data_IF_516598687645
#
_entry.id   IF_516598687645
#
_cell.length_a   1.000
_cell.length_b   1.000
_cell.length_c   1.000
_cell.angle_alpha   90.00
_cell.angle_beta   90.00
_cell.angle_gamma   90.00
#
_symmetry.space_group_name_H-M   'P 1'
#
loop_
_entity.id
_entity.type
_entity.pdbx_description
1 polymer ?
#
# COMPACT_ATOMS: atom_id res chain seq x y z
N UNK A 1 10.87 0.11 -45.24
CA UNK A 1 10.23 -0.79 -44.31
C UNK A 1 10.23 -0.47 -42.95
N UNK A 2 11.54 -0.05 -42.58
CA UNK A 2 11.84 -0.36 -40.64
C UNK A 2 10.29 0.75 -40.20
N UNK A 3 10.35 2.30 -40.84
CA UNK A 3 8.86 2.98 -40.21
C UNK A 3 7.61 2.77 -40.09
N UNK A 4 7.22 1.61 -41.26
CA UNK A 4 5.48 1.34 -41.01
C UNK A 4 5.42 0.52 -39.41
N UNK A 5 6.80 -0.45 -39.52
CA UNK A 5 6.78 -1.48 -38.38
C UNK A 5 6.71 -0.30 -37.22
N UNK A 6 7.55 0.34 -37.61
CA UNK A 6 7.66 1.23 -35.80
C UNK A 6 6.51 2.06 -35.90
N UNK A 7 5.75 2.64 -36.85
CA UNK A 7 4.49 2.86 -36.62
C UNK A 7 3.42 2.32 -35.83
N UNK A 8 2.90 1.44 -36.61
CA UNK A 8 2.65 -0.16 -35.96
C UNK A 8 2.81 -0.40 -34.43
N UNK A 9 3.63 -0.58 -34.71
CA UNK A 9 4.03 -0.93 -32.81
C UNK A 9 3.75 0.22 -32.25
N UNK A 10 3.89 1.40 -32.61
CA UNK A 10 3.69 2.28 -31.50
C UNK A 10 2.09 2.78 -31.52
N UNK A 11 1.41 2.38 -32.18
CA UNK A 11 -0.27 2.08 -32.01
C UNK A 11 -0.34 1.25 -30.95
N UNK A 12 -0.26 0.11 -31.44
CA UNK A 12 -0.29 -1.07 -30.53
C UNK A 12 0.24 -0.48 -28.98
N UNK A 13 1.22 -0.42 -28.72
CA UNK A 13 1.72 0.37 -27.70
C UNK A 13 0.27 0.96 -27.26
N UNK A 14 -0.17 2.20 -27.21
CA UNK A 14 -1.04 2.97 -26.91
C UNK A 14 -2.55 2.54 -26.94
N UNK A 15 -2.61 1.78 -27.38
CA UNK A 15 -4.16 0.60 -27.18
C UNK A 15 -4.18 0.36 -26.36
N UNK A 16 -3.00 -0.47 -25.92
CA UNK A 16 -2.76 -1.38 -24.54
C UNK A 16 -2.83 -0.75 -23.45
N UNK A 17 -2.53 0.54 -23.26
CA UNK A 17 -2.30 1.58 -22.02
C UNK A 17 -3.40 2.08 -21.82
N UNK A 18 -4.38 2.29 -23.12
CA UNK A 18 -5.91 2.34 -22.64
C UNK A 18 -6.87 1.78 -22.25
N UNK A 19 -6.34 0.71 -21.93
CA UNK A 19 -7.12 -0.21 -21.30
C UNK A 19 -6.93 -0.84 -19.92
N UNK A 20 -6.07 0.17 -19.57
CA UNK A 20 -6.05 0.29 -17.56
C UNK A 20 -6.62 1.60 -17.52
N UNK A 21 -7.56 2.15 -17.97
CA UNK A 21 -8.07 3.62 -17.33
C UNK A 21 -7.99 3.31 -15.77
N UNK A 22 -7.53 3.96 -14.94
CA UNK A 22 -7.70 4.20 -13.65
C UNK A 22 -8.77 5.11 -13.11
N UNK A 23 -9.77 4.30 -12.59
CA UNK A 23 -11.08 4.91 -12.18
C UNK A 23 -10.63 5.38 -10.60
N UNK A 24 -11.51 6.57 -10.15
CA UNK A 24 -11.25 7.28 -8.74
C UNK A 24 -11.41 5.87 -8.17
N UNK A 25 -11.91 4.85 -7.90
CA UNK A 25 -12.16 3.91 -7.24
C UNK A 25 -10.99 2.95 -7.03
N UNK A 26 -10.24 2.32 -8.26
CA UNK A 26 -9.35 1.39 -8.35
C UNK A 26 -7.99 2.68 -7.83
N UNK A 27 -7.76 3.92 -7.79
CA UNK A 27 -7.22 4.79 -7.16
C UNK A 27 -6.89 4.70 -5.62
N UNK A 28 -8.02 4.76 -5.43
CA UNK A 28 -8.15 4.60 -3.75
C UNK A 28 -7.83 3.32 -3.26
N UNK A 29 -8.15 2.09 -3.85
CA UNK A 29 -8.09 0.93 -3.55
C UNK A 29 -6.35 0.60 -3.85
N UNK A 30 -6.04 0.89 -4.70
CA UNK A 30 -3.93 1.10 -5.04
C UNK A 30 -3.73 1.59 -3.85
N UNK A 31 -4.36 3.11 -4.03
CA UNK A 31 -3.41 3.98 -2.37
C UNK A 31 -3.43 3.36 -1.21
N UNK A 32 -4.55 2.40 -0.93
CA UNK A 32 -4.86 1.89 0.00
C UNK A 32 -4.00 0.48 0.10
N UNK A 33 -3.40 -0.18 -0.48
CA UNK A 33 -2.97 -1.21 -1.11
C UNK A 33 -1.55 -0.91 -0.57
N UNK A 34 -0.72 -0.03 -1.42
CA UNK A 34 0.69 0.38 -1.28
C UNK A 34 0.95 1.38 -0.14
N UNK A 35 -0.13 1.35 0.75
CA UNK A 35 0.23 2.12 2.36
C UNK A 35 0.25 1.10 3.27
N UNK A 36 -1.14 0.05 2.93
CA UNK A 36 -1.30 -1.54 3.63
C UNK A 36 0.18 -2.12 3.62
N UNK A 37 0.57 -2.39 2.46
CA UNK A 37 1.57 -3.21 2.20
C UNK A 37 3.18 -2.89 2.94
N UNK A 38 3.42 -1.22 2.78
CA UNK A 38 4.43 -0.26 3.16
C UNK A 38 4.07 -0.67 4.86
N UNK A 39 2.94 -0.23 5.49
CA UNK A 39 2.88 -0.10 6.49
C UNK A 39 3.10 -1.53 7.41
N UNK A 40 2.82 -2.91 6.85
CA UNK A 40 2.73 -3.83 7.92
C UNK A 40 3.95 -5.02 7.52
N UNK A 41 4.52 -4.41 6.39
CA UNK A 41 5.69 -4.42 6.24
C UNK A 41 7.34 -3.18 6.99
N UNK A 42 7.25 -2.89 7.64
CA UNK A 42 7.67 -1.97 8.50
C UNK A 42 8.19 -0.96 7.59
N UNK A 43 7.91 -1.00 6.55
CA UNK A 43 8.27 0.62 5.50
C UNK A 43 7.51 2.04 5.51
N UNK A 44 7.96 2.23 6.82
CA UNK A 44 7.25 3.54 7.35
C UNK A 44 7.92 5.18 6.31
N UNK A 45 8.96 4.37 6.13
CA UNK A 45 9.25 5.68 4.92
C UNK A 45 8.50 5.92 3.87
N UNK A 46 7.79 4.70 3.25
CA UNK A 46 7.05 4.00 1.49
C UNK A 46 5.71 4.73 2.97
N UNK A 47 5.35 4.19 3.77
CA UNK A 47 3.84 4.24 4.01
C UNK A 47 3.44 6.00 4.49
N UNK A 48 4.47 6.62 4.64
CA UNK A 48 4.47 8.22 5.20
C UNK A 48 4.04 8.93 3.89
N UNK A 49 4.63 8.24 2.71
CA UNK A 49 4.39 9.17 1.15
C UNK A 49 2.35 9.36 0.54
N UNK A 50 2.32 8.09 1.51
CA UNK A 50 0.50 7.41 1.77
C UNK A 50 -0.34 8.01 2.18
N UNK A 51 0.32 8.81 3.87
CA UNK A 51 -0.32 9.90 4.48
C UNK A 51 -0.38 10.76 4.82
N UNK A 52 -1.55 11.54 5.40
CA UNK A 52 -1.91 13.04 6.04
C UNK A 52 -0.40 13.84 6.65
N UNK A 53 -0.20 14.68 6.56
CA UNK A 53 0.92 15.18 7.64
C UNK A 53 0.42 15.09 9.23
N UNK A 54 -0.57 14.83 9.49
CA UNK A 54 -0.89 14.80 10.70
C UNK A 54 -0.53 13.19 10.70
N UNK A 55 -0.54 12.29 10.61
CA UNK A 55 -0.22 10.88 10.84
C UNK A 55 1.27 10.64 10.88
N UNK A 56 2.00 11.80 10.19
CA UNK A 56 3.23 11.45 10.31
C UNK A 56 4.19 10.99 11.36
N UNK A 57 3.92 12.00 12.78
CA UNK A 57 4.34 11.63 14.03
C UNK A 57 3.60 10.02 14.38
N UNK A 58 2.52 9.71 14.15
CA UNK A 58 2.34 8.65 14.54
C UNK A 58 3.11 7.54 13.85
N UNK A 59 3.21 7.36 12.25
CA UNK A 59 4.33 6.50 11.84
C UNK A 59 5.90 6.60 12.23
N UNK A 60 6.44 8.27 12.43
CA UNK A 60 8.15 8.11 13.17
C UNK A 60 7.89 7.63 14.13
N UNK A 61 7.11 7.45 15.01
CA UNK A 61 6.92 6.51 16.22
C UNK A 61 6.66 5.36 16.30
N UNK A 62 6.11 4.65 15.34
CA UNK A 62 6.22 3.47 15.11
C UNK A 62 7.32 3.05 14.68
N UNK A 63 8.36 3.78 13.60
CA UNK A 63 9.71 3.42 13.01
C UNK A 63 10.95 3.21 13.97
N UNK A 64 10.65 4.42 14.99
CA UNK A 64 11.78 4.30 16.00
C UNK A 64 11.60 3.36 17.06
N UNK A 65 10.39 2.25 17.11
CA UNK A 65 10.27 1.21 17.74
C UNK A 65 10.95 -0.28 17.18
N UNK A 66 10.56 -0.20 15.52
CA UNK A 66 11.31 -1.38 15.02
C UNK A 66 13.08 -1.68 15.23
N UNK A 67 12.91 -2.52 15.85
CA UNK A 67 14.17 -3.66 16.11
C UNK A 67 14.47 -4.16 15.19
N UNK A 68 16.03 -4.68 15.14
CA UNK A 68 16.41 -5.82 13.87
C UNK A 68 15.61 -7.23 14.44
N UNK A 69 15.24 -7.89 15.29
CA UNK A 69 14.36 -8.86 15.92
C UNK A 69 13.08 -8.88 15.27
N UNK A 70 12.37 -7.50 14.95
CA UNK A 70 11.02 -7.67 13.97
C UNK A 70 11.33 -7.98 12.61
N UNK A 71 12.55 -7.26 12.26
CA UNK A 71 12.72 -7.26 10.59
C UNK A 71 13.45 -8.30 10.34
N UNK A 72 13.96 -9.38 11.66
CA UNK A 72 14.18 -10.64 11.22
C UNK A 72 13.04 -11.70 10.98
N UNK A 73 11.89 -11.13 11.95
CA UNK A 73 10.83 -12.12 12.18
C UNK A 73 10.01 -12.29 10.82
N UNK A 74 9.55 -10.78 10.28
CA UNK A 74 9.59 -10.52 8.79
C UNK A 74 10.35 -11.15 7.99
N UNK A 75 10.95 -11.41 7.71
CA UNK A 75 12.02 -11.96 7.21
C UNK A 75 11.70 -13.48 6.90
N UNK A 76 11.45 -14.37 8.12
CA UNK A 76 10.90 -15.25 8.09
C UNK A 76 9.67 -15.59 8.18
N UNK A 77 8.95 -15.59 8.15
CA UNK A 77 7.67 -15.49 8.22
C UNK A 77 7.13 -14.56 6.27
N UNK A 78 7.84 -14.44 6.11
CA UNK A 78 7.29 -13.66 4.87
C UNK A 78 6.85 -12.41 4.88
N UNK A 79 6.59 -11.30 4.00
CA UNK A 79 6.03 -10.17 3.64
C UNK A 79 4.13 -10.54 3.77
N UNK A 80 3.56 -9.43 4.51
CA UNK A 80 2.43 -9.10 4.49
C UNK A 80 2.25 -8.60 3.01
N UNK A 81 0.68 -9.05 2.79
CA UNK A 81 -0.11 -8.94 1.88
C UNK A 81 -1.49 -8.78 1.62
N UNK A 82 -1.79 -7.64 0.85
CA UNK A 82 -2.81 -6.59 1.09
C UNK A 82 -4.08 -7.64 0.25
N UNK A 83 -4.59 -7.41 0.38
CA UNK A 83 -6.30 -7.34 -0.54
C UNK A 83 -7.39 -6.40 -0.17
N UNK A 84 -7.88 -6.18 -1.43
CA UNK A 84 -9.38 -4.74 -1.11
C UNK A 84 -10.25 -6.24 -0.49
N UNK A 85 -11.18 -5.94 0.42
CA UNK A 85 -12.75 -6.50 0.27
C UNK A 85 -13.86 -5.96 -0.27
N UNK A 86 -13.64 -4.54 0.28
CA UNK A 86 -14.48 -3.21 -0.16
C UNK A 86 -14.16 -2.18 -0.15
N UNK A 87 -14.88 -1.12 -1.45
CA UNK A 87 -14.42 0.41 -1.33
C UNK A 87 -15.49 1.59 -1.33
N UNK A 88 -15.46 2.53 -0.85
CA UNK A 88 -16.57 3.48 -0.67
C UNK A 88 -15.99 4.56 -1.03
N UNK A 89 -16.89 5.84 -1.99
CA UNK A 89 -16.21 7.25 -2.07
C UNK A 89 -17.73 8.00 -1.91
N UNK A 90 -17.63 8.83 -0.82
CA UNK A 90 -18.43 9.65 -0.60
C UNK A 90 -18.42 10.73 -1.45
N UNK A 91 -18.27 10.97 -1.97
CA UNK A 91 -18.79 12.54 -3.41
C UNK A 91 -18.68 13.52 -2.59
N UNK A 92 -19.84 13.96 -1.59
CA UNK A 92 -20.08 14.83 -0.64
C UNK A 92 -19.43 15.18 0.12
N UNK A 93 -18.83 14.33 0.68
CA UNK A 93 -17.75 14.72 1.68
C UNK A 93 -16.21 14.85 1.17
N UNK A 94 -15.90 14.22 0.05
CA UNK A 94 -14.61 14.24 -0.64
C UNK A 94 -13.87 13.43 0.26
N UNK A 95 -14.53 12.34 0.82
CA UNK A 95 -13.71 11.13 1.48
C UNK A 95 -14.40 9.57 0.84
N UNK A 96 -13.37 8.90 1.23
CA UNK A 96 -13.33 7.56 1.12
C UNK A 96 -12.78 6.83 1.70
N UNK A 97 -13.23 5.54 1.57
CA UNK A 97 -12.88 4.47 2.84
C UNK A 97 -13.04 3.29 1.54
N UNK A 98 -11.65 2.60 2.30
CA UNK A 98 -11.39 1.06 2.27
C UNK A 98 -11.09 0.12 2.85
N UNK A 99 -11.47 -0.94 2.74
CA UNK A 99 -11.38 -2.37 3.85
C UNK A 99 -10.19 -3.24 3.25
N UNK A 100 -9.21 -3.67 3.88
CA UNK A 100 -8.35 -4.15 3.34
C UNK A 100 -8.32 -5.39 4.67
N UNK A 101 -7.98 -6.65 3.97
CA UNK A 101 -7.73 -8.15 4.29
C UNK A 101 -6.20 -8.52 4.45
N UNK A 102 -5.25 -8.26 5.30
CA UNK A 102 -4.34 -8.22 5.01
C UNK A 102 -3.88 -9.91 5.86
N UNK A 103 -3.28 -10.48 4.79
CA UNK A 103 -2.53 -11.61 5.09
C UNK A 103 -1.06 -11.84 5.89
N UNK A 104 -0.55 -12.43 6.94
CA UNK A 104 0.45 -12.53 7.36
C UNK A 104 1.26 -11.61 8.09
N UNK A 105 0.36 -10.39 8.87
CA UNK A 105 0.60 -9.27 9.54
C UNK A 105 1.52 -9.90 10.39
N UNK A 106 2.11 -8.62 10.95
CA UNK A 106 3.23 -8.94 11.96
C UNK A 106 3.00 -7.68 12.84
N UNK A 107 2.17 -7.51 13.93
CA UNK A 107 2.27 -6.17 14.67
C UNK A 107 3.38 -5.89 15.68
N UNK A 108 3.82 -4.98 15.19
CA UNK A 108 4.43 -4.61 16.94
C UNK A 108 3.53 -3.90 17.73
N UNK A 109 3.50 -4.26 19.23
CA UNK A 109 3.37 -2.96 20.08
C UNK A 109 4.49 -2.24 20.71
N UNK A 110 4.44 -1.48 20.25
CA UNK A 110 5.59 0.23 20.31
C UNK A 110 5.61 -0.27 22.00
N UNK A 111 4.31 -0.05 23.24
CA UNK A 111 3.97 0.04 24.46
C UNK A 111 4.44 -1.48 25.01
N UNK A 112 5.83 -1.56 25.49
CA UNK A 112 5.97 -3.37 25.68
C UNK A 112 4.99 -3.33 26.77
N UNK A 113 3.53 -4.10 26.63
CA UNK A 113 3.17 -4.68 27.70
C UNK A 113 3.08 -5.86 27.06
N UNK A 114 3.68 -6.85 28.27
CA UNK A 114 3.60 -8.03 27.75
C UNK A 114 2.25 -8.76 28.75
N UNK A 115 1.02 -8.81 28.38
CA UNK A 115 -0.06 -9.42 28.15
C UNK A 115 0.29 -10.96 28.05
N UNK A 116 0.86 -11.99 29.48
CA UNK A 116 0.42 -13.02 29.54
C UNK A 116 -1.27 -12.98 28.90
N UNK A 117 -1.49 -14.27 27.68
CA UNK A 117 -2.92 -15.05 28.07
C UNK A 117 -2.46 -16.37 28.63
#
# INVERSE_FOLDING_TARGET
MNKLYTLIYSVLIFTCLSCQQQTPQTQIEQTAIDFCEAFYNFNYTVAKEWSTPSSQSYLSFLASNVGQTHLEQLKTRGAAKVSVISSEIDANLEEASVVCQIKNAFVIHPIGEKWNT
#
